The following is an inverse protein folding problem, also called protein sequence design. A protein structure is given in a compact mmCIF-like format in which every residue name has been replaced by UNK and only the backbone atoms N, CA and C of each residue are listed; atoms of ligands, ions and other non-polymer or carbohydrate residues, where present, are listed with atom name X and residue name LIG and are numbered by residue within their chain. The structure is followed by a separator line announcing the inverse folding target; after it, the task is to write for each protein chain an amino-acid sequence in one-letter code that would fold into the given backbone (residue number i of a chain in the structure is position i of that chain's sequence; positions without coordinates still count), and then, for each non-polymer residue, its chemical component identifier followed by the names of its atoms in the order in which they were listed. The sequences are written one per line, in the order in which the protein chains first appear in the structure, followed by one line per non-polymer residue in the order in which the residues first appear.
data_IF_833724846681
#
_entry.id   IF_833724846681
#
_cell.length_a   1.000
_cell.length_b   1.000
_cell.length_c   1.000
_cell.angle_alpha   90.00
_cell.angle_beta   90.00
_cell.angle_gamma   90.00
#
_symmetry.space_group_name_H-M   'P 1'
#
loop_
_entity.id
_entity.type
_entity.pdbx_description
1 polymer ?
#
# COMPACT_ATOMS: atom_id res chain seq x y z
N UNK A 1 -39.48 32.40 -16.14
CA UNK A 1 -38.08 32.18 -16.64
C UNK A 1 -37.30 32.83 -16.51
N UNK A 2 -36.15 31.81 -15.24
CA UNK A 2 -35.21 31.98 -14.31
C UNK A 2 -34.52 31.06 -14.69
N UNK A 3 -33.39 31.00 -15.70
CA UNK A 3 -32.14 30.50 -15.75
C UNK A 3 -31.22 30.48 -14.36
N UNK A 4 -30.80 29.92 -13.82
CA UNK A 4 -29.64 29.42 -12.89
C UNK A 4 -28.70 28.69 -13.49
N UNK A 5 -27.68 28.80 -14.13
CA UNK A 5 -26.46 28.35 -14.63
C UNK A 5 -25.54 28.09 -13.54
N UNK A 6 -25.19 26.31 -13.31
CA UNK A 6 -24.88 25.34 -12.18
C UNK A 6 -23.53 25.39 -13.18
N UNK A 7 -22.31 26.21 -12.75
CA UNK A 7 -20.88 25.85 -13.04
C UNK A 7 -20.70 24.55 -12.42
N UNK A 8 -20.55 22.88 -12.95
CA UNK A 8 -19.75 22.18 -12.98
C UNK A 8 -18.68 22.14 -12.24
N UNK A 9 -18.01 22.50 -11.70
CA UNK A 9 -16.57 22.14 -11.22
C UNK A 9 -16.05 21.13 -10.55
N UNK A 10 -16.01 19.56 -11.45
CA UNK A 10 -15.80 18.36 -11.24
C UNK A 10 -14.38 18.42 -11.13
N UNK A 11 -13.71 18.71 -10.12
CA UNK A 11 -11.78 18.53 -10.52
C UNK A 11 -11.83 17.16 -10.16
N UNK A 12 -10.51 17.04 -11.21
CA UNK A 12 -9.39 16.62 -10.71
C UNK A 12 -9.36 15.20 -9.68
N UNK A 13 -9.58 13.96 -10.37
CA UNK A 13 -9.26 12.53 -9.87
C UNK A 13 -9.07 11.55 -10.79
N UNK A 14 -8.07 11.04 -11.51
CA UNK A 14 -7.50 9.99 -12.42
C UNK A 14 -6.20 10.26 -13.08
N UNK A 15 -5.04 10.19 -11.77
CA UNK A 15 -3.82 9.50 -12.54
C UNK A 15 -3.25 8.43 -11.15
N UNK A 16 -3.65 7.82 -10.28
CA UNK A 16 -3.16 7.16 -9.53
C UNK A 16 -2.84 5.54 -9.84
N UNK A 17 -3.58 5.56 -10.75
CA UNK A 17 -3.76 3.82 -11.33
C UNK A 17 -2.81 2.89 -11.78
N UNK A 18 -1.42 3.56 -12.27
CA UNK A 18 -0.51 2.74 -13.24
C UNK A 18 0.65 1.93 -12.67
N UNK A 19 0.97 2.33 -10.98
CA UNK A 19 1.86 1.66 -10.40
C UNK A 19 1.22 0.61 -9.57
N UNK A 20 0.26 0.46 -9.04
CA UNK A 20 0.02 -0.58 -7.99
C UNK A 20 -0.38 -1.83 -8.31
N UNK A 21 -0.53 -2.27 -9.71
CA UNK A 21 -1.00 -3.41 -10.11
C UNK A 21 -0.03 -4.63 -10.19
N UNK A 22 1.22 -4.36 -10.16
CA UNK A 22 2.53 -4.85 -11.03
C UNK A 22 2.83 -5.95 -9.88
N UNK A 23 2.94 -5.39 -8.36
CA UNK A 23 3.58 -5.95 -7.41
C UNK A 23 3.34 -6.95 -6.83
N UNK A 24 1.47 -6.64 -6.53
CA UNK A 24 0.82 -7.87 -6.29
C UNK A 24 0.19 -9.05 -7.39
N UNK A 25 0.36 -8.60 -8.47
CA UNK A 25 0.39 -9.45 -9.69
C UNK A 25 1.33 -10.27 -9.63
N UNK A 26 2.45 -9.84 -9.34
CA UNK A 26 3.56 -10.69 -9.75
C UNK A 26 3.90 -11.60 -8.62
N UNK A 27 3.28 -11.26 -7.05
CA UNK A 27 3.49 -12.15 -5.93
C UNK A 27 2.26 -13.31 -5.72
N UNK A 28 1.42 -12.74 -6.09
CA UNK A 28 0.22 -13.89 -5.95
C UNK A 28 0.16 -15.07 -6.70
N UNK A 29 0.84 -14.58 -8.20
CA UNK A 29 1.46 -15.43 -9.19
C UNK A 29 2.29 -17.04 -9.18
N UNK A 30 2.92 -16.49 -8.17
CA UNK A 30 4.01 -17.26 -7.38
C UNK A 30 3.97 -17.90 -6.11
N UNK A 31 2.68 -17.28 -5.53
CA UNK A 31 2.74 -18.66 -4.52
C UNK A 31 1.93 -19.12 -4.81
N UNK A 32 1.09 -19.62 -5.62
CA UNK A 32 0.10 -20.69 -6.12
C UNK A 32 0.86 -21.71 -6.45
N UNK A 33 1.94 -21.48 -6.90
CA UNK A 33 2.64 -22.31 -8.15
C UNK A 33 3.69 -23.01 -6.75
N UNK A 34 3.93 -22.60 -5.86
CA UNK A 34 4.87 -23.19 -4.73
C UNK A 34 3.88 -24.28 -3.82
N UNK A 35 2.56 -24.52 -3.94
CA UNK A 35 2.07 -25.61 -3.05
C UNK A 35 3.44 -27.04 -3.96
N UNK A 36 3.47 -27.97 -3.00
CA UNK A 36 3.99 -29.15 -3.14
C UNK A 36 2.93 -29.93 -3.94
N UNK A 37 2.69 -30.45 -4.66
CA UNK A 37 1.57 -31.42 -5.67
C UNK A 37 2.51 -32.45 -4.95
N UNK A 38 2.05 -33.34 -3.97
CA UNK A 38 2.21 -35.02 -3.67
C UNK A 38 2.13 -35.60 -5.18
N UNK A 39 2.33 -36.16 -5.74
CA UNK A 39 2.19 -37.05 -6.76
C UNK A 39 1.91 -37.04 -7.99
N UNK A 40 2.62 -37.31 -9.09
CA UNK A 40 2.89 -38.17 -10.04
C UNK A 40 4.49 -37.80 -10.67
N UNK A 41 5.26 -38.97 -10.38
CA UNK A 41 5.88 -39.26 -11.41
C UNK A 41 5.28 -39.90 -12.94
N UNK A 42 5.83 -39.28 -13.91
CA UNK A 42 5.68 -40.05 -15.09
C UNK A 42 6.85 -39.13 -16.78
N UNK A 43 8.30 -39.46 -16.64
CA UNK A 43 8.80 -40.17 -17.50
C UNK A 43 8.00 -39.19 -18.87
N UNK A 44 9.23 -38.63 -19.99
CA UNK A 44 9.16 -38.30 -21.24
C UNK A 44 10.21 -37.20 -21.28
N UNK A 45 11.37 -38.14 -22.06
CA UNK A 45 12.41 -37.05 -22.61
C UNK A 45 11.96 -36.47 -24.16
N UNK A 46 12.17 -35.59 -24.53
CA UNK A 46 12.47 -34.56 -25.77
C UNK A 46 13.10 -33.54 -26.05
N UNK A 47 14.34 -33.29 -26.79
CA UNK A 47 14.94 -32.56 -26.94
C UNK A 47 14.15 -31.38 -28.19
N UNK A 48 13.88 -30.00 -28.17
CA UNK A 48 13.87 -29.46 -29.36
C UNK A 48 14.15 -28.07 -29.30
N UNK A 49 15.05 -27.61 -29.80
CA UNK A 49 15.61 -25.84 -30.07
C UNK A 49 14.00 -25.20 -30.34
N UNK A 50 14.07 -23.92 -29.72
CA UNK A 50 14.22 -22.87 -30.43
C UNK A 50 13.28 -21.96 -30.68
N UNK A 51 12.12 -20.93 -29.84
CA UNK A 51 11.47 -19.87 -30.39
C UNK A 51 11.80 -18.82 -29.98
N UNK A 52 12.69 -17.81 -30.92
CA UNK A 52 13.00 -16.60 -31.09
C UNK A 52 11.47 -15.75 -31.09
N UNK A 53 11.02 -14.40 -30.05
CA UNK A 53 9.68 -14.06 -30.44
C UNK A 53 10.15 -12.78 -30.15
N UNK A 54 10.12 -12.06 -31.38
CA UNK A 54 10.45 -10.53 -31.74
C UNK A 54 9.90 -9.37 -30.29
N UNK A 55 11.44 -8.72 -30.43
CA UNK A 55 10.86 -7.00 -30.60
C UNK A 55 9.46 -6.60 -30.92
N UNK A 56 8.55 -6.41 -29.92
CA UNK A 56 7.37 -5.38 -30.06
C UNK A 56 7.50 -3.93 -29.17
N UNK A 57 7.86 -3.28 -30.47
CA UNK A 57 7.83 -2.07 -30.22
C UNK A 57 6.58 -1.65 -29.18
N UNK A 58 6.69 -0.97 -28.45
CA UNK A 58 5.39 -0.50 -27.88
C UNK A 58 6.03 0.28 -26.45
N UNK A 59 6.23 1.45 -26.79
CA UNK A 59 6.41 2.29 -25.81
C UNK A 59 5.96 2.55 -24.11
N UNK A 60 6.75 1.62 -23.50
CA UNK A 60 6.51 2.64 -22.08
C UNK A 60 7.62 3.04 -22.24
N UNK A 61 7.31 4.79 -21.70
CA UNK A 61 8.50 5.81 -21.33
C UNK A 61 8.17 5.04 -19.36
N UNK A 62 9.30 4.33 -19.31
CA UNK A 62 9.65 4.14 -18.07
C UNK A 62 10.85 4.40 -17.53
N UNK A 63 11.09 5.32 -16.33
CA UNK A 63 12.13 6.30 -16.14
C UNK A 63 13.75 5.24 -16.24
N UNK A 64 14.39 5.35 -17.41
CA UNK A 64 15.65 4.29 -17.78
C UNK A 64 16.71 4.41 -17.20
N UNK A 65 16.79 4.14 -15.72
CA UNK A 65 17.91 4.03 -14.80
C UNK A 65 19.21 3.37 -15.93
N UNK A 66 20.11 4.39 -15.78
CA UNK A 66 21.77 3.65 -16.72
C UNK A 66 22.14 2.52 -16.17
N UNK A 67 22.90 1.87 -17.04
CA UNK A 67 23.99 0.35 -17.12
C UNK A 67 24.83 0.35 -16.46
N UNK A 68 24.87 1.28 -14.60
CA UNK A 68 25.44 1.56 -14.05
C UNK A 68 25.43 1.34 -12.36
N UNK A 69 24.16 1.20 -12.53
CA UNK A 69 22.95 1.28 -10.80
C UNK A 69 23.38 0.02 -10.60
N UNK A 70 24.83 -0.87 -10.73
CA UNK A 70 24.41 -2.61 -10.20
C UNK A 70 24.78 -2.78 -8.98
N UNK A 71 24.95 -1.18 -7.93
CA UNK A 71 25.26 -1.39 -6.42
C UNK A 71 24.70 -0.28 -5.59
N UNK A 72 23.73 0.33 -6.36
CA UNK A 72 23.43 1.24 -4.56
C UNK A 72 22.22 1.27 -4.15
N UNK A 73 21.24 0.06 -4.55
CA UNK A 73 20.53 0.54 -3.23
C UNK A 73 20.43 0.14 -1.47
N UNK A 74 21.56 0.01 -1.16
CA UNK A 74 22.23 -0.08 0.22
C UNK A 74 23.06 0.87 0.70
N UNK A 75 23.46 1.83 -0.65
CA UNK A 75 24.12 3.50 0.17
C UNK A 75 23.15 4.30 -0.12
N UNK A 76 23.07 5.44 1.47
CA UNK A 76 22.59 6.32 0.61
C UNK A 76 23.32 6.89 -0.26
N UNK A 77 22.55 7.32 -1.54
CA UNK A 77 23.20 7.92 -2.19
C UNK A 77 23.78 9.24 -2.07
N UNK A 78 24.76 9.91 -2.88
CA UNK A 78 25.75 10.82 -2.44
C UNK A 78 24.44 12.11 -3.19
N UNK A 79 24.29 13.51 -2.45
CA UNK A 79 23.62 13.79 -2.86
C UNK A 79 24.84 15.20 -3.63
N UNK A 80 24.05 15.05 -5.06
CA UNK A 80 25.42 15.93 -6.30
C UNK A 80 25.05 17.36 -6.41
N UNK A 81 25.71 18.36 -6.34
CA UNK A 81 25.51 19.77 -6.55
C UNK A 81 24.24 20.52 -7.48
N UNK A 82 23.73 19.12 -8.13
CA UNK A 82 22.58 19.60 -8.82
C UNK A 82 21.33 18.97 -7.89
N UNK A 83 21.18 18.84 -6.48
CA UNK A 83 20.60 18.01 -5.36
C UNK A 83 19.94 16.50 -5.81
N UNK A 84 20.58 16.00 -6.94
CA UNK A 84 20.14 14.75 -7.61
C UNK A 84 21.12 13.58 -6.58
N UNK A 85 20.25 12.38 -6.52
CA UNK A 85 20.86 11.52 -6.35
C UNK A 85 22.06 10.74 -6.87
N UNK A 86 22.59 10.35 -7.04
CA UNK A 86 23.86 10.15 -7.20
C UNK A 86 23.41 8.43 -8.19
N UNK A 87 22.33 7.66 -7.88
CA UNK A 87 21.46 6.86 -8.67
C UNK A 87 20.98 7.44 -9.46
N UNK A 88 20.11 8.50 -9.99
CA UNK A 88 19.49 8.83 -11.01
C UNK A 88 20.56 9.30 -11.98
N UNK A 89 19.83 9.77 -13.16
CA UNK A 89 20.15 10.10 -14.39
C UNK A 89 20.14 11.44 -14.40
N UNK A 90 20.42 12.38 -15.02
CA UNK A 90 20.06 13.52 -14.96
C UNK A 90 18.84 14.05 -15.90
N UNK A 91 18.26 12.88 -16.63
CA UNK A 91 17.27 13.16 -17.64
C UNK A 91 15.63 13.11 -16.79
N UNK A 92 16.51 11.65 -15.76
CA UNK A 92 15.20 11.00 -15.28
C UNK A 92 15.08 11.99 -13.84
N UNK A 93 15.92 12.81 -13.69
CA UNK A 93 15.97 13.61 -12.37
C UNK A 93 15.34 15.07 -12.90
N UNK A 94 15.45 15.35 -14.20
CA UNK A 94 14.80 16.48 -14.83
C UNK A 94 13.33 16.30 -15.05
N UNK A 95 12.94 15.12 -15.15
CA UNK A 95 11.65 14.57 -15.88
C UNK A 95 11.18 14.93 -14.11
N UNK A 96 11.06 13.99 -13.36
CA UNK A 96 10.72 14.08 -12.04
C UNK A 96 10.62 15.22 -11.42
N UNK A 97 11.29 16.16 -11.38
CA UNK A 97 11.33 17.54 -11.20
C UNK A 97 10.23 18.45 -11.46
N UNK A 98 10.25 18.41 -13.09
CA UNK A 98 9.12 18.82 -14.30
C UNK A 98 7.91 17.99 -13.41
N UNK A 99 7.42 17.00 -13.41
CA UNK A 99 6.55 16.18 -12.78
C UNK A 99 6.13 16.59 -11.52
N UNK A 100 6.57 16.87 -10.89
CA UNK A 100 6.38 17.26 -9.02
C UNK A 100 6.13 18.54 -9.11
N UNK A 101 6.44 19.38 -10.04
CA UNK A 101 5.94 21.19 -9.75
C UNK A 101 4.86 21.43 -9.67
N UNK A 102 3.99 20.49 -10.00
CA UNK A 102 2.46 20.71 -10.35
C UNK A 102 1.54 20.37 -9.29
N UNK A 103 2.51 19.71 -8.13
CA UNK A 103 1.78 19.60 -6.56
C UNK A 103 1.85 20.65 -6.03
N UNK A 104 1.15 20.42 -4.62
CA UNK A 104 1.21 21.30 -3.30
C UNK A 104 1.89 21.45 -3.16
N UNK A 105 3.13 20.54 -2.61
CA UNK A 105 4.36 20.24 -2.35
C UNK A 105 5.51 19.79 -2.86
N UNK A 106 5.74 20.70 -4.07
CA UNK A 106 6.51 19.63 -5.34
C UNK A 106 8.24 19.29 -4.50
N UNK A 107 8.43 19.88 -3.18
CA UNK A 107 10.05 19.36 -2.89
C UNK A 107 9.87 18.02 -1.79
N UNK A 108 9.02 18.27 -0.97
CA UNK A 108 8.20 17.13 -0.25
C UNK A 108 7.95 16.10 -1.20
N UNK A 109 7.06 16.15 -2.29
CA UNK A 109 6.59 14.62 -2.91
C UNK A 109 7.58 14.56 -4.09
N UNK A 110 8.67 15.25 -4.27
CA UNK A 110 9.98 15.05 -5.12
C UNK A 110 10.49 13.80 -4.20
N UNK A 111 10.80 14.18 -2.63
CA UNK A 111 11.82 13.81 -2.04
C UNK A 111 11.03 12.20 -1.53
N UNK A 112 9.59 12.30 -1.50
CA UNK A 112 8.74 10.73 -1.63
C UNK A 112 9.09 9.94 -2.22
N UNK A 113 8.88 10.37 -3.76
CA UNK A 113 8.75 9.79 -4.98
C UNK A 113 10.19 9.18 -5.27
N UNK A 114 10.98 9.69 -5.12
CA UNK A 114 12.47 9.28 -4.99
C UNK A 114 12.68 8.07 -4.21
N UNK A 115 12.03 8.80 -3.17
CA UNK A 115 12.46 7.42 -1.86
C UNK A 115 11.28 6.11 -2.44
N UNK A 116 10.12 6.34 -2.68
CA UNK A 116 9.70 5.13 -3.09
C UNK A 116 10.23 4.47 -4.26
N UNK A 117 10.73 5.07 -5.40
CA UNK A 117 11.39 4.28 -6.77
C UNK A 117 12.51 3.59 -6.20
N UNK A 118 13.38 4.05 -5.52
CA UNK A 118 14.62 3.27 -4.64
C UNK A 118 14.15 2.24 -3.72
N UNK A 119 13.23 2.24 -3.37
CA UNK A 119 12.61 1.27 -2.34
C UNK A 119 12.10 -0.22 -3.69
N UNK A 120 11.44 0.39 -4.55
CA UNK A 120 11.21 -0.57 -5.37
C UNK A 120 11.87 -0.82 -6.39
N UNK A 121 13.08 -0.40 -6.87
CA UNK A 121 14.50 -0.92 -7.15
C UNK A 121 15.12 -1.57 -6.40
N UNK A 122 15.10 -1.67 -4.95
CA UNK A 122 15.60 -2.51 -3.94
C UNK A 122 15.24 -4.09 -3.47
N UNK A 123 13.92 -3.65 -3.84
CA UNK A 123 13.14 -4.75 -3.76
C UNK A 123 13.18 -5.68 -5.01
N UNK A 124 13.24 -5.14 -6.56
CA UNK A 124 13.88 -5.87 -7.69
C UNK A 124 14.82 -6.50 -7.80
N UNK A 125 16.15 -5.90 -7.58
CA UNK A 125 17.33 -6.30 -6.61
C UNK A 125 17.51 -7.84 -5.92
N UNK A 126 16.75 -7.43 -5.03
CA UNK A 126 16.40 -8.38 -3.67
C UNK A 126 15.67 -9.53 -4.29
N UNK A 127 15.14 -9.53 -5.34
CA UNK A 127 14.24 -10.76 -6.17
C UNK A 127 14.98 -11.31 -6.96
N UNK A 128 16.53 -10.27 -7.65
CA UNK A 128 16.84 -10.86 -8.70
C UNK A 128 18.38 -11.65 -8.10
N UNK A 129 18.43 -11.38 -7.23
CA UNK A 129 19.33 -12.48 -6.02
C UNK A 129 19.04 -13.27 -5.73
N UNK A 130 17.36 -13.88 -6.03
CA UNK A 130 17.29 -15.16 -5.33
C UNK A 130 18.13 -16.64 -6.03
N UNK A 131 18.33 -16.68 -6.93
CA UNK A 131 18.95 -17.73 -7.55
C UNK A 131 20.86 -17.61 -7.16
N UNK A 132 21.21 -16.55 -6.95
CA UNK A 132 22.59 -16.27 -6.36
C UNK A 132 23.36 -16.75 -5.58
N UNK A 133 24.39 -16.78 -5.23
CA UNK A 133 24.86 -17.33 -4.11
C UNK A 133 25.42 -16.36 -3.02
N UNK A 134 25.31 -14.98 -3.58
CA UNK A 134 25.14 -13.47 -2.62
C UNK A 134 24.22 -13.68 -1.42
N UNK A 135 24.45 -14.55 -0.61
CA UNK A 135 23.02 -14.51 0.48
C UNK A 135 23.15 -13.38 1.43
N UNK A 136 24.40 -12.94 1.57
CA UNK A 136 24.49 -12.05 2.29
C UNK A 136 24.20 -10.46 1.77
N UNK A 137 24.45 -10.07 0.68
CA UNK A 137 23.74 -9.59 -0.08
C UNK A 137 22.65 -9.18 -0.04
N UNK A 138 21.94 -10.61 -0.60
CA UNK A 138 20.45 -10.76 -0.21
C UNK A 138 19.78 -10.53 1.34
N UNK A 139 20.61 -10.62 1.91
CA UNK A 139 19.88 -10.67 3.53
C UNK A 139 19.51 -9.11 3.67
N UNK A 140 20.88 -8.39 3.19
CA UNK A 140 21.41 -7.06 3.60
C UNK A 140 20.15 -6.24 3.14
N UNK A 141 19.69 -6.35 1.61
CA UNK A 141 18.51 -5.64 1.22
C UNK A 141 17.39 -6.06 1.74
N UNK A 142 16.73 -7.30 1.97
CA UNK A 142 16.13 -7.47 3.26
C UNK A 142 15.42 -6.80 4.13
N UNK A 143 16.62 -6.79 4.80
CA UNK A 143 16.57 -5.81 6.26
C UNK A 143 16.68 -4.44 6.31
N UNK A 144 16.84 -3.67 4.64
CA UNK A 144 16.67 -2.19 4.63
C UNK A 144 15.65 -2.03 3.82
N UNK A 145 15.01 -3.02 3.36
CA UNK A 145 13.80 -3.47 2.96
C UNK A 145 12.55 -3.13 3.66
N UNK A 146 12.55 -4.11 4.73
CA UNK A 146 11.84 -4.37 6.25
C UNK A 146 11.36 -2.82 6.80
N UNK A 147 12.99 -2.44 6.89
CA UNK A 147 12.90 -0.97 7.88
C UNK A 147 12.14 0.47 6.89
N UNK A 148 12.37 0.05 6.01
CA UNK A 148 11.10 0.83 4.82
C UNK A 148 9.89 0.85 4.95
N UNK A 149 9.10 -0.34 5.04
CA UNK A 149 8.01 -0.39 5.00
C UNK A 149 7.20 0.02 5.97
N UNK A 150 7.38 0.76 7.24
CA UNK A 150 6.72 1.82 7.71
C UNK A 150 6.15 3.01 7.06
N UNK A 151 7.36 3.50 6.31
CA UNK A 151 7.28 4.90 5.89
C UNK A 151 6.41 5.04 4.39
N UNK A 152 6.63 3.78 3.70
CA UNK A 152 6.03 3.01 2.65
C UNK A 152 4.06 3.16 2.95
N UNK A 153 3.96 2.72 4.21
CA UNK A 153 3.22 2.67 4.49
C UNK A 153 2.20 4.14 4.45
N UNK A 154 2.99 4.55 5.95
CA UNK A 154 2.20 5.51 6.32
C UNK A 154 2.31 6.73 5.18
N UNK A 155 3.13 6.90 3.85
CA UNK A 155 2.95 7.85 2.67
C UNK A 155 1.75 7.38 1.60
N UNK A 156 0.99 6.18 2.37
CA UNK A 156 0.10 5.61 1.48
C UNK A 156 0.16 5.00 0.04
N UNK A 157 1.88 4.61 0.17
CA UNK A 157 1.91 3.84 -1.26
C UNK A 157 2.12 2.59 -1.56
N UNK A 158 2.02 1.83 -0.27
CA UNK A 158 1.41 0.25 0.27
C UNK A 158 0.71 0.33 0.97
N UNK A 159 -0.22 -0.87 1.12
CA UNK A 159 -1.15 -1.10 1.90
C UNK A 159 -0.98 -1.61 3.25
N UNK A 160 -1.63 -1.82 4.21
CA UNK A 160 -1.41 -2.56 5.04
C UNK A 160 -1.23 -4.16 4.70
N UNK A 161 -2.23 -4.89 3.98
CA UNK A 161 -1.89 -5.80 3.43
C UNK A 161 -1.09 -6.15 2.46
N UNK A 162 -0.58 -5.20 1.62
CA UNK A 162 0.69 -5.61 0.87
C UNK A 162 1.98 -5.30 1.98
N UNK A 163 1.75 -4.34 2.92
CA UNK A 163 3.24 -4.44 3.37
C UNK A 163 3.51 -5.77 4.53
N UNK A 164 2.61 -6.20 4.97
CA UNK A 164 2.75 -7.26 5.40
C UNK A 164 3.08 -8.67 4.58
N UNK A 165 2.28 -8.79 3.47
CA UNK A 165 2.56 -9.90 2.36
C UNK A 165 4.41 -9.64 2.04
N UNK A 166 5.23 -8.37 1.81
CA UNK A 166 6.42 -7.84 1.76
C UNK A 166 7.34 -8.10 2.48
N UNK A 167 6.71 -8.27 4.27
CA UNK A 167 7.19 -8.40 5.05
C UNK A 167 7.50 -9.86 5.35
N UNK A 168 6.46 -10.98 5.35
CA UNK A 168 6.76 -12.55 5.16
C UNK A 168 7.22 -12.69 4.37
N UNK A 169 7.59 -12.38 3.03
CA UNK A 169 8.42 -12.87 1.78
C UNK A 169 10.19 -12.26 2.26
N UNK A 170 10.38 -11.41 2.59
CA UNK A 170 11.59 -10.78 3.32
C UNK A 170 11.97 -11.43 4.53
N UNK A 171 11.29 -11.74 5.34
CA UNK A 171 12.08 -12.32 6.81
C UNK A 171 11.82 -13.55 6.32
N UNK A 172 11.47 -14.31 5.09
CA UNK A 172 12.35 -15.99 4.78
C UNK A 172 13.71 -16.10 4.85
N UNK A 173 14.44 -14.23 4.14
CA UNK A 173 15.71 -14.79 3.88
C UNK A 173 16.68 -14.32 5.26
N UNK A 174 15.76 -13.93 6.30
CA UNK A 174 16.14 -12.65 7.53
C UNK A 174 16.43 -13.79 8.74
N UNK A 175 15.38 -14.65 8.88
CA UNK A 175 15.08 -15.49 9.98
C UNK A 175 14.81 -16.95 9.52
N UNK A 176 15.66 -17.82 9.46
CA UNK A 176 15.58 -19.43 9.11
C UNK A 176 14.26 -19.90 10.06
N UNK A 177 14.82 -19.61 11.21
CA UNK A 177 13.97 -20.30 12.10
C UNK A 177 12.24 -20.04 12.33
N UNK A 178 11.22 -20.88 11.89
CA UNK A 178 9.83 -20.71 11.68
C UNK A 178 9.09 -20.00 12.76
N UNK A 179 9.18 -20.33 13.84
CA UNK A 179 8.99 -19.86 15.17
C UNK A 179 8.83 -18.84 15.44
N UNK A 180 10.73 -18.36 15.28
CA UNK A 180 11.13 -16.80 15.49
C UNK A 180 10.77 -15.49 14.55
N UNK A 181 10.97 -16.42 13.37
CA UNK A 181 10.23 -15.64 12.07
C UNK A 181 8.29 -15.08 12.34
N UNK A 182 7.42 -16.10 13.09
CA UNK A 182 6.14 -15.92 13.39
C UNK A 182 6.55 -14.58 14.37
N UNK A 183 7.09 -14.28 15.56
CA UNK A 183 7.28 -13.76 16.27
C UNK A 183 7.76 -11.77 15.82
N UNK A 184 9.04 -12.29 14.84
CA UNK A 184 9.24 -11.00 14.01
C UNK A 184 8.38 -10.48 13.58
N UNK A 185 7.49 -11.46 13.07
CA UNK A 185 6.56 -11.25 12.06
C UNK A 185 4.83 -9.83 12.58
N UNK A 186 4.50 -10.92 13.84
CA UNK A 186 3.84 -9.95 15.02
C UNK A 186 4.46 -8.15 15.32
N UNK A 187 5.86 -8.84 15.69
CA UNK A 187 6.66 -7.32 16.02
C UNK A 187 6.10 -5.88 14.89
N UNK A 188 6.28 -7.25 13.51
CA UNK A 188 6.41 -5.96 12.01
C UNK A 188 4.79 -5.25 11.84
N UNK A 189 3.97 -6.92 12.51
CA UNK A 189 2.44 -5.65 12.36
C UNK A 189 2.33 -4.81 13.39
N UNK A 190 2.83 -4.78 14.61
CA UNK A 190 2.17 -4.14 15.52
C UNK A 190 3.23 -2.44 15.25
N UNK A 191 4.02 -2.58 14.53
CA UNK A 191 5.18 -0.95 13.77
C UNK A 191 4.34 -0.40 13.00
N UNK A 192 3.96 -1.24 11.98
CA UNK A 192 3.09 -1.11 10.66
C UNK A 192 1.71 -0.73 11.29
N UNK A 193 0.64 -0.80 12.69
CA UNK A 193 -0.10 -0.39 12.67
C UNK A 193 0.01 0.70 13.67
N UNK A 194 0.92 1.27 14.01
CA UNK A 194 1.34 2.49 14.50
C UNK A 194 1.80 3.61 14.10
N UNK A 195 2.15 2.93 12.16
CA UNK A 195 2.34 3.83 11.17
C UNK A 195 1.76 4.00 10.09
N UNK A 196 0.21 3.52 10.34
CA UNK A 196 -0.92 3.67 9.16
C UNK A 196 -1.18 4.84 9.22
N UNK A 197 -1.52 5.68 8.54
CA UNK A 197 -2.45 7.19 8.61
C UNK A 197 -3.39 6.88 9.46
N UNK A 198 -3.29 7.80 10.83
CA UNK A 198 -4.15 7.72 11.93
C UNK A 198 -4.93 8.67 11.33
N UNK A 199 -6.32 8.71 11.38
CA UNK A 199 -7.53 9.23 11.39
C UNK A 199 -6.96 11.03 12.15
N UNK A 200 -6.89 12.13 11.89
CA UNK A 200 -6.91 13.20 12.74
C UNK A 200 -7.21 13.36 13.87
N UNK A 201 -6.63 13.43 15.02
CA UNK A 201 -6.82 13.39 16.35
C UNK A 201 -8.71 14.43 17.14
N UNK A 202 -8.19 15.08 16.02
CA UNK A 202 -9.57 15.91 16.04
C UNK A 202 -11.09 15.20 15.27
N UNK A 203 -10.63 14.93 14.25
CA UNK A 203 -11.92 14.09 13.60
C UNK A 203 -11.95 12.44 14.64
N UNK A 204 -11.31 11.82 14.93
CA UNK A 204 -11.63 10.62 15.51
C UNK A 204 -12.00 11.30 16.94
N UNK A 205 -12.16 12.37 17.87
CA UNK A 205 -12.69 12.97 18.80
C UNK A 205 -14.36 13.15 18.23
N UNK A 206 -14.48 13.38 17.17
CA UNK A 206 -15.90 13.71 16.64
C UNK A 206 -16.41 12.53 16.39
N UNK A 207 -15.87 11.60 15.82
CA UNK A 207 -16.33 10.15 15.70
C UNK A 207 -16.91 9.73 17.08
N UNK A 208 -15.83 9.69 18.04
CA UNK A 208 -16.24 9.20 19.37
C UNK A 208 -17.81 9.90 20.25
N UNK A 209 -17.27 11.25 20.20
CA UNK A 209 -18.49 11.87 20.67
C UNK A 209 -19.94 11.66 19.79
N UNK A 210 -20.29 11.25 18.46
CA UNK A 210 -21.32 11.14 17.85
C UNK A 210 -21.53 9.78 18.08
N UNK A 211 -20.67 8.82 18.14
CA UNK A 211 -20.61 7.52 18.82
C UNK A 211 -21.33 7.41 20.01
N UNK A 212 -21.01 8.26 20.85
CA UNK A 212 -21.30 8.48 22.39
C UNK A 212 -23.01 8.88 22.64
N UNK A 213 -23.07 10.03 21.59
CA UNK A 213 -24.37 10.81 21.60
C UNK A 213 -25.57 9.68 20.84
N UNK A 214 -25.25 9.10 20.03
CA UNK A 214 -26.15 8.06 19.27
C UNK A 214 -26.17 6.96 20.16
N UNK A 215 -25.61 6.09 20.82
CA UNK A 215 -25.47 5.11 21.87
C UNK A 215 -26.32 5.77 23.04
N UNK A 216 -26.42 6.85 23.72
CA UNK A 216 -26.83 7.64 24.97
C UNK A 216 -28.50 7.74 24.27
N UNK A 217 -29.11 8.27 22.78
CA UNK A 217 -30.24 8.12 22.46
C UNK A 217 -31.02 6.96 21.88
N UNK A 218 -30.56 5.69 21.42
CA UNK A 218 -30.41 4.28 21.38
C UNK A 218 -31.04 3.72 23.23
N UNK A 219 -30.24 4.10 23.84
CA UNK A 219 -30.61 3.59 24.89
C UNK A 219 -31.98 4.13 25.88
N UNK A 220 -32.15 5.62 25.34
CA UNK A 220 -33.17 6.00 26.03
C UNK A 220 -34.61 5.64 25.19
N UNK A 221 -34.50 5.69 24.05
CA UNK A 221 -35.46 5.13 23.19
C UNK A 221 -35.75 3.49 23.37
N UNK A 222 -34.80 2.52 23.88
CA UNK A 222 -34.76 1.29 24.59
C UNK A 222 -35.32 1.62 25.69
N UNK A 223 -35.38 2.18 26.81
CA UNK A 223 -35.52 2.22 27.45
C UNK A 223 -37.20 2.58 28.21
N UNK A 224 -37.52 3.30 26.68
CA UNK A 224 -38.73 4.06 26.95
C UNK A 224 -39.83 2.71 26.38
N UNK A 225 -39.00 2.03 25.44
CA UNK A 225 -40.10 0.82 24.78
C UNK A 225 -40.09 -0.34 25.59
N UNK A 226 -39.20 -0.41 26.33
CA UNK A 226 -39.28 -1.67 27.47
C UNK A 226 -40.61 -0.59 28.50
N UNK A 227 -40.26 0.37 28.90
CA UNK A 227 -41.14 0.66 29.87
C UNK A 227 -42.50 0.86 30.03
N UNK A 228 -43.14 0.49 28.62
CA UNK A 228 -44.41 -0.22 27.91
C UNK A 228 -44.58 -1.31 28.10
N UNK A 229 -46.24 -1.57 28.51
CA UNK A 229 -46.55 -2.79 28.74
C UNK A 229 -46.40 -4.13 27.29
N UNK A 230 -46.46 -4.63 27.32
CA UNK A 230 -45.88 -5.57 26.25
C UNK A 230 -46.70 -5.66 25.54
N UNK A 231 -48.10 -5.28 25.77
CA UNK A 231 -49.40 -5.39 24.48
C UNK A 231 -49.31 -3.76 24.20
N UNK A 232 -48.77 -2.96 24.34
CA UNK A 232 -48.52 -1.76 23.92
C UNK A 232 -47.38 -1.35 23.17
N UNK A 233 -46.56 -2.24 23.28
CA UNK A 233 -45.14 -1.66 22.58
C UNK A 233 -44.97 -2.57 21.13
N UNK A 234 -44.94 -1.66 20.44
CA UNK A 234 -44.92 -1.21 18.55
C UNK A 234 -43.37 -0.83 18.33
N UNK A 235 -43.60 -2.38 17.59
CA UNK A 235 -41.62 -2.66 17.11
C UNK A 235 -41.85 -1.65 16.05
N UNK A 236 -42.23 -0.90 15.21
CA UNK A 236 -42.46 0.06 14.03
C UNK A 236 -41.92 1.41 14.27
N UNK A 237 -42.94 1.60 15.93
CA UNK A 237 -42.16 2.66 16.13
C UNK A 237 -41.08 2.83 17.05
N UNK A 238 -40.12 1.60 17.52
CA UNK A 238 -38.86 1.29 17.70
C UNK A 238 -37.81 1.43 16.66
N UNK A 239 -38.02 0.86 15.44
CA UNK A 239 -37.04 1.27 14.29
C UNK A 239 -37.23 2.32 13.59
N UNK A 240 -38.28 2.97 14.05
CA UNK A 240 -38.71 4.33 13.68
C UNK A 240 -38.07 5.75 14.36
N UNK A 241 -38.02 5.65 15.57
CA UNK A 241 -36.96 6.15 15.94
C UNK A 241 -35.30 5.58 16.41
N UNK A 242 -35.20 4.55 15.91
CA UNK A 242 -33.33 4.50 15.99
C UNK A 242 -33.00 5.15 14.74
N UNK A 243 -34.00 4.61 13.52
CA UNK A 243 -33.61 5.52 12.66
C UNK A 243 -33.56 7.25 12.59
N UNK A 244 -34.44 7.43 13.27
CA UNK A 244 -34.64 9.32 13.52
C UNK A 244 -33.32 9.60 14.04
N UNK A 245 -33.23 8.84 15.14
CA UNK A 245 -32.00 9.29 16.29
C UNK A 245 -30.33 9.01 15.37
N UNK A 246 -30.37 8.14 14.50
CA UNK A 246 -29.24 8.13 13.54
C UNK A 246 -28.87 8.88 12.40
N UNK A 247 -30.26 9.26 11.81
CA UNK A 247 -30.00 10.45 10.58
C UNK A 247 -29.77 11.76 11.88
N UNK A 248 -30.26 12.12 12.95
CA UNK A 248 -29.91 13.65 13.72
C UNK A 248 -28.58 13.42 14.30
N UNK A 249 -27.68 12.33 14.17
CA UNK A 249 -26.05 11.77 14.53
C UNK A 249 -25.70 11.87 13.24
N UNK A 250 -26.08 11.09 12.57
CA UNK A 250 -24.51 10.69 11.09
C UNK A 250 -25.26 11.71 10.05
N UNK A 251 -26.37 12.06 9.96
CA UNK A 251 -27.26 12.59 8.73
C UNK A 251 -26.95 14.35 8.29
N UNK A 252 -26.16 15.09 9.16
CA UNK A 252 -25.86 16.17 8.80
C UNK A 252 -24.26 16.16 8.53
N UNK A 253 -24.50 15.73 6.89
CA UNK A 253 -23.31 16.16 5.84
C UNK A 253 -23.49 16.69 4.25
#
# INVERSE_FOLDING_TARGET
MITTDRSSSSGRRAWWAAGLGLIALLLAGLWWSSRPDADAREQGAASGQGLRVGAGEGAASGVQFGPGASVAALVAPTVLPDGRPSDFSPQDWAALKSAMAQTAKPEAELKRVVAYLRFQKGFEQWQSLRESSDMARRQQLAASLVDQLPERLRQGEVTMGEALMLASALWTDLEPNEDKRKVRLEEVQAVLASAAPQPDAAQQSREAAQQAEYKRREAAIVLEYQSRPESQRDQVWLEGQLDTARRAVYGAN
#
